data_IF_031326680324
#
_entry.id   IF_031326680324
#
_cell.length_a   1.000
_cell.length_b   1.000
_cell.length_c   1.000
_cell.angle_alpha   90.00
_cell.angle_beta   90.00
_cell.angle_gamma   90.00
#
_symmetry.space_group_name_H-M   'P 1'
#
loop_
_entity.id
_entity.type
_entity.pdbx_description
1 polymer ?
#
# COMPACT_ATOMS: atom_id res chain seq x y z
N UNK A 1 7.07 2.87 -5.14
CA UNK A 1 7.97 1.31 -4.49
C UNK A 1 8.72 1.56 -3.36
N UNK A 2 8.47 0.85 -2.27
CA UNK A 2 10.06 0.77 -1.57
C UNK A 2 10.26 -0.78 -1.14
N UNK A 3 11.72 -0.32 -1.78
CA UNK A 3 12.75 -1.59 -1.78
C UNK A 3 14.02 -1.90 -0.76
N UNK A 4 14.20 -2.84 0.04
CA UNK A 4 14.71 -2.69 1.31
C UNK A 4 15.99 -4.29 1.31
N UNK A 5 17.05 -4.04 1.97
CA UNK A 5 17.88 -5.40 1.46
C UNK A 5 17.71 -6.68 2.26
N UNK A 6 16.07 -7.15 2.57
CA UNK A 6 15.15 -8.39 2.75
C UNK A 6 14.91 -8.65 1.63
N UNK A 7 14.61 -8.19 1.04
CA UNK A 7 13.78 -8.35 -0.45
C UNK A 7 14.36 -9.50 -1.02
N UNK A 8 13.62 -11.04 -1.61
CA UNK A 8 13.86 -11.37 -2.51
C UNK A 8 14.59 -10.82 -3.88
N UNK A 9 15.54 -11.56 -4.18
CA UNK A 9 15.78 -10.69 -6.28
C UNK A 9 14.62 -11.46 -6.95
N UNK A 10 14.11 -12.83 -6.67
CA UNK A 10 13.09 -13.47 -7.74
C UNK A 10 12.10 -12.85 -7.64
N UNK A 11 11.40 -12.45 -5.87
CA UNK A 11 10.25 -11.80 -5.76
C UNK A 11 10.18 -10.61 -6.49
N UNK A 12 10.94 -9.45 -6.49
CA UNK A 12 11.59 -8.33 -7.21
C UNK A 12 11.48 -8.56 -8.74
N UNK A 13 12.26 -9.34 -9.01
CA UNK A 13 11.67 -9.55 -11.02
C UNK A 13 10.57 -9.67 -11.00
N UNK A 14 10.04 -10.97 -10.73
CA UNK A 14 8.09 -11.53 -11.45
C UNK A 14 7.72 -10.04 -10.84
N UNK A 15 8.00 -8.71 -10.25
CA UNK A 15 7.13 -7.74 -9.79
C UNK A 15 7.16 -6.77 -10.76
N UNK A 16 8.40 -6.73 -11.68
CA UNK A 16 8.79 -5.76 -12.62
C UNK A 16 8.85 -6.48 -13.43
N UNK A 17 9.13 -7.81 -13.70
CA UNK A 17 8.01 -8.77 -14.64
C UNK A 17 6.51 -7.85 -15.64
N UNK A 18 5.82 -7.98 -14.18
CA UNK A 18 4.26 -7.92 -14.26
C UNK A 18 4.06 -6.28 -14.34
N UNK A 19 4.99 -5.34 -14.09
CA UNK A 19 4.68 -3.97 -14.93
C UNK A 19 5.22 -3.68 -16.48
N UNK A 20 6.33 -4.32 -16.68
CA UNK A 20 6.45 -4.90 -18.11
C UNK A 20 5.17 -4.95 -18.98
N UNK A 21 4.55 -6.16 -18.64
CA UNK A 21 3.50 -6.67 -19.21
C UNK A 21 2.26 -5.76 -19.36
N UNK A 22 1.93 -5.05 -18.31
CA UNK A 22 0.44 -3.84 -18.07
C UNK A 22 -0.27 -3.58 -19.53
N UNK A 23 -0.93 -3.83 -19.55
CA UNK A 23 -1.74 -2.94 -20.83
C UNK A 23 -1.87 -1.60 -21.48
N UNK A 24 -1.89 -1.17 -19.83
CA UNK A 24 -1.14 0.50 -19.55
C UNK A 24 -0.20 0.42 -19.00
N UNK A 25 0.80 1.25 -19.95
CA UNK A 25 2.16 1.17 -19.09
C UNK A 25 2.23 2.36 -18.16
N UNK A 26 3.11 2.03 -16.99
CA UNK A 26 3.46 3.61 -16.34
C UNK A 26 4.54 4.45 -17.00
N UNK A 27 4.07 5.57 -16.96
CA UNK A 27 5.01 6.78 -17.13
C UNK A 27 6.01 6.90 -16.25
N UNK A 28 6.33 6.56 -15.10
CA UNK A 28 7.45 6.06 -14.39
C UNK A 28 6.89 5.27 -13.26
N UNK A 29 7.99 4.52 -12.84
CA UNK A 29 8.23 3.79 -11.74
C UNK A 29 9.11 3.85 -10.42
N UNK A 30 8.39 4.82 -9.56
CA UNK A 30 9.34 5.62 -8.54
C UNK A 30 9.76 4.37 -7.70
N UNK A 31 11.31 3.99 -7.24
CA UNK A 31 11.57 3.34 -5.97
C UNK A 31 12.57 3.46 -5.34
N UNK A 32 12.01 3.78 -3.84
CA UNK A 32 12.80 4.19 -2.76
C UNK A 32 13.87 2.90 -2.62
N UNK A 33 14.90 3.04 -2.51
CA UNK A 33 16.13 2.29 -1.61
C UNK A 33 15.96 2.74 -0.30
N UNK A 34 15.35 1.64 0.22
CA UNK A 34 15.21 2.54 2.06
C UNK A 34 16.68 1.89 2.23
N UNK A 35 17.79 2.70 2.49
CA UNK A 35 18.92 2.01 2.80
C UNK A 35 19.63 1.50 1.54
N UNK A 36 21.21 0.89 2.14
CA UNK A 36 21.66 0.02 1.15
C UNK A 36 20.49 -1.23 1.00
N UNK A 37 20.60 -1.62 -0.16
CA UNK A 37 19.90 -2.57 -0.71
C UNK A 37 20.91 -4.01 -0.77
N UNK A 38 21.65 -3.77 -1.47
CA UNK A 38 23.14 -4.52 -1.62
C UNK A 38 23.06 -5.05 -3.22
N UNK A 39 23.91 -5.60 -3.87
CA UNK A 39 24.28 -5.64 -5.22
C UNK A 39 23.19 -6.57 -5.97
N UNK A 40 23.03 -7.79 -5.25
CA UNK A 40 21.77 -8.72 -5.96
C UNK A 40 20.57 -7.91 -6.11
N UNK A 41 19.91 -7.27 -5.70
CA UNK A 41 18.77 -6.18 -5.92
C UNK A 41 19.20 -5.20 -6.60
N UNK A 42 20.02 -4.76 -6.82
CA UNK A 42 20.09 -3.20 -7.15
C UNK A 42 20.64 -4.23 -8.72
N UNK A 43 21.28 -5.38 -9.48
CA UNK A 43 21.43 -5.52 -10.78
C UNK A 43 20.36 -6.18 -11.14
N UNK A 44 19.18 -6.44 -9.97
CA UNK A 44 17.96 -6.82 -10.95
C UNK A 44 17.26 -5.54 -11.56
N UNK A 45 16.71 -4.44 -10.37
CA UNK A 45 16.82 -3.17 -10.87
C UNK A 45 17.41 -2.88 -11.81
N UNK A 46 18.61 -2.78 -12.13
CA UNK A 46 19.22 -2.26 -13.71
C UNK A 46 19.06 -2.86 -14.71
N UNK A 47 18.71 -4.54 -14.80
CA UNK A 47 18.16 -4.99 -15.97
C UNK A 47 16.73 -4.51 -16.06
N UNK A 48 15.82 -4.06 -15.98
CA UNK A 48 14.83 -3.26 -16.02
C UNK A 48 14.89 -2.01 -16.48
N UNK A 49 15.96 -1.28 -16.44
CA UNK A 49 16.02 0.35 -16.55
C UNK A 49 15.60 0.82 -18.51
N UNK A 50 15.83 -0.50 -19.42
CA UNK A 50 15.42 -0.78 -20.91
C UNK A 50 14.04 -0.98 -20.48
N UNK A 51 13.55 -1.04 -20.05
CA UNK A 51 12.17 -1.92 -20.12
C UNK A 51 11.48 -0.95 -19.56
N UNK A 52 10.96 -0.33 -18.25
CA UNK A 52 10.61 0.48 -17.63
C UNK A 52 11.28 2.05 -17.06
N UNK A 53 10.56 2.74 -17.27
CA UNK A 53 11.10 3.89 -16.80
C UNK A 53 11.34 4.17 -15.61
N UNK A 54 12.12 4.03 -15.09
CA UNK A 54 12.77 3.58 -13.69
C UNK A 54 13.21 4.97 -13.45
N UNK A 55 12.92 5.60 -11.77
CA UNK A 55 13.72 6.86 -11.09
C UNK A 55 13.79 6.02 -9.54
N UNK A 56 14.73 5.75 -9.38
CA UNK A 56 15.52 5.17 -7.71
C UNK A 56 15.94 6.25 -6.83
N UNK A 57 15.00 6.56 -6.29
CA UNK A 57 15.51 7.19 -5.21
C UNK A 57 16.58 6.56 -3.84
N UNK A 58 17.74 7.02 -3.93
CA UNK A 58 18.61 6.39 -3.02
C UNK A 58 18.95 6.63 -1.55
N UNK A 59 18.12 6.06 -0.23
CA UNK A 59 18.16 7.21 1.24
C UNK A 59 19.83 5.93 1.48
N UNK A 60 20.12 7.03 2.26
CA UNK A 60 21.71 6.98 2.71
C UNK A 60 21.30 5.50 4.34
N UNK A 61 20.16 5.51 4.87
CA UNK A 61 20.13 4.82 5.67
C UNK A 61 18.35 4.31 5.43
N UNK A 62 18.36 3.10 6.76
CA UNK A 62 17.10 2.23 6.72
C UNK A 62 15.98 3.09 7.44
N UNK A 63 14.61 3.83 6.70
CA UNK A 63 14.17 4.53 7.80
C UNK A 63 12.37 4.02 7.83
N UNK A 64 12.19 2.81 7.26
CA UNK A 64 11.08 2.22 7.47
C UNK A 64 10.06 2.49 6.24
N UNK A 65 8.99 1.61 6.25
CA UNK A 65 8.23 1.88 5.00
C UNK A 65 7.56 3.45 4.53
N UNK A 66 7.09 3.51 6.44
CA UNK A 66 6.10 5.13 5.85
C UNK A 66 6.93 6.11 5.27
N UNK A 67 7.60 6.43 5.78
CA UNK A 67 8.92 7.15 5.33
C UNK A 67 9.76 6.98 3.88
N UNK A 68 9.96 5.77 3.42
CA UNK A 68 10.39 5.64 2.36
C UNK A 68 9.18 5.92 1.44
N UNK A 69 7.68 5.51 1.93
CA UNK A 69 6.97 5.87 0.67
C UNK A 69 6.65 7.72 0.33
N UNK A 70 6.72 8.04 1.95
CA UNK A 70 6.38 9.64 1.91
C UNK A 70 6.98 10.04 0.87
N UNK A 71 8.82 9.70 1.27
CA UNK A 71 9.50 10.29 0.25
C UNK A 71 9.92 9.97 -1.33
N UNK A 72 9.09 8.81 -1.59
CA UNK A 72 9.07 8.28 -2.74
C UNK A 72 7.64 8.90 -3.70
N UNK A 73 6.56 9.12 -2.91
CA UNK A 73 5.26 10.01 -3.25
C UNK A 73 6.14 11.81 -3.39
N UNK A 74 6.68 12.17 -2.82
CA UNK A 74 7.23 13.69 -2.99
C UNK A 74 7.92 13.40 -4.61
N UNK A 75 8.70 12.38 -5.15
CA UNK A 75 9.23 12.30 -6.34
C UNK A 75 8.58 11.39 -7.57
N UNK A 76 6.94 11.50 -6.96
CA UNK A 76 6.56 11.66 -8.29
C UNK A 76 6.10 12.29 -9.11
N UNK A 77 6.01 12.12 -10.14
CA UNK A 77 5.87 13.62 -11.25
C UNK A 77 4.36 13.56 -11.31
N UNK A 78 3.57 12.42 -11.51
CA UNK A 78 2.00 12.67 -12.10
C UNK A 78 1.56 12.66 -10.56
N UNK A 79 -0.03 12.89 -10.77
CA UNK A 79 -0.96 13.73 -9.46
C UNK A 79 -1.67 12.18 -9.30
N UNK A 80 -1.93 10.84 -10.64
CA UNK A 80 -2.80 9.64 -10.05
C UNK A 80 -1.26 9.00 -10.15
N UNK A 81 -1.49 8.08 -8.59
CA UNK A 81 -0.25 6.86 -8.15
C UNK A 81 -0.84 5.64 -7.98
N UNK A 82 0.11 4.71 -8.57
CA UNK A 82 -0.68 3.49 -7.84
C UNK A 82 0.86 2.73 -7.17
N UNK A 83 0.01 2.45 -5.86
CA UNK A 83 0.97 1.92 -5.19
C UNK A 83 1.59 0.44 -5.61
N UNK A 84 2.66 0.13 -5.35
CA UNK A 84 2.57 -1.81 -5.55
C UNK A 84 3.95 -1.78 -4.45
N UNK A 85 3.70 -3.27 -3.92
CA UNK A 85 4.84 -4.25 -3.06
C UNK A 85 5.97 -4.40 -4.23
N UNK A 86 7.09 -4.67 -3.49
CA UNK A 86 8.39 -5.25 -4.40
C UNK A 86 7.98 -6.54 -4.21
N UNK A 87 7.50 -7.69 -3.65
CA UNK A 87 6.98 -9.33 -3.84
C UNK A 87 5.76 -9.21 -4.84
N UNK A 88 4.62 -8.74 -5.06
CA UNK A 88 3.86 -8.54 -5.49
C UNK A 88 3.52 -8.87 -6.75
N UNK A 89 2.60 -9.41 -7.22
CA UNK A 89 2.40 -9.35 -9.00
C UNK A 89 1.08 -8.69 -9.24
N UNK A 90 1.29 -7.30 -10.57
CA UNK A 90 0.21 -6.95 -10.79
C UNK A 90 -0.34 -8.28 -11.94
N UNK A 91 -1.91 -7.99 -12.08
CA UNK A 91 -2.80 -8.58 -13.24
C UNK A 91 -2.09 -7.04 -14.38
N UNK A 92 -2.49 -8.07 -15.71
CA UNK A 92 -2.21 -7.27 -17.13
C UNK A 92 -2.59 -5.90 -17.29
N UNK A 93 -4.16 -6.10 -17.12
CA UNK A 93 -5.02 -5.14 -16.85
C UNK A 93 -5.13 -4.27 -15.88
N UNK A 94 -4.51 -3.92 -14.44
CA UNK A 94 -4.50 -3.46 -13.33
C UNK A 94 -5.07 -2.01 -13.51
N UNK A 95 -3.91 -1.19 -14.36
CA UNK A 95 -3.03 -0.26 -14.67
C UNK A 95 -4.80 0.67 -15.72
N UNK A 96 -5.29 0.10 -16.67
CA UNK A 96 -6.19 0.29 -17.44
C UNK A 96 -7.22 0.26 -16.42
N UNK A 97 -7.82 -0.50 -15.87
CA UNK A 97 -9.10 -0.56 -15.25
C UNK A 97 -9.42 0.58 -14.28
N UNK A 98 -8.21 0.56 -13.29
CA UNK A 98 -8.08 1.60 -12.13
C UNK A 98 -7.77 2.83 -12.81
N UNK A 99 -6.90 3.19 -13.80
CA UNK A 99 -7.14 4.26 -14.01
C UNK A 99 -8.43 4.89 -15.03
N UNK A 100 -9.24 3.78 -15.48
CA UNK A 100 -10.26 4.35 -16.45
C UNK A 100 -11.59 4.46 -15.46
N UNK A 101 -11.67 4.20 -14.54
CA UNK A 101 -12.53 4.32 -13.29
C UNK A 101 -12.15 5.90 -12.51
N UNK A 102 -10.98 6.02 -12.17
CA UNK A 102 -10.58 7.22 -11.79
C UNK A 102 -10.46 8.32 -12.69
N UNK A 103 -10.81 8.24 -13.75
CA UNK A 103 -10.23 9.06 -14.98
C UNK A 103 -11.78 9.39 -15.23
N UNK A 104 -13.20 8.75 -15.16
CA UNK A 104 -14.24 8.99 -14.82
C UNK A 104 -15.13 9.90 -13.86
N UNK A 105 -14.35 9.11 -12.71
CA UNK A 105 -15.09 9.77 -11.83
C UNK A 105 -13.66 11.01 -10.74
N UNK A 106 -13.75 12.07 -11.56
CA UNK A 106 -12.79 12.75 -10.81
C UNK A 106 -12.55 13.36 -9.24
N UNK A 107 -13.99 13.40 -8.65
CA UNK A 107 -14.21 13.29 -7.27
C UNK A 107 -13.73 11.47 -6.26
N UNK A 108 -12.97 10.79 -7.53
CA UNK A 108 -12.61 9.12 -6.46
C UNK A 108 -11.34 9.49 -6.40
N UNK A 109 -10.84 10.08 -4.70
CA UNK A 109 -9.47 10.19 -4.45
C UNK A 109 -8.49 8.81 -4.52
N UNK A 110 -9.01 7.72 -3.84
CA UNK A 110 -8.68 6.77 -4.04
C UNK A 110 -9.21 4.92 -4.05
N UNK A 111 -8.47 4.50 -4.95
CA UNK A 111 -9.56 3.40 -5.75
C UNK A 111 -8.56 1.76 -5.16
N UNK A 112 -8.82 0.61 -4.55
CA UNK A 112 -8.14 -0.03 -4.01
C UNK A 112 -9.26 -1.24 -4.92
N UNK A 113 -8.53 -2.53 -4.90
CA UNK A 113 -8.89 -3.96 -5.83
C UNK A 113 -8.73 -5.20 -4.76
N UNK A 114 -9.63 -6.43 -5.21
CA UNK A 114 -9.62 -7.31 -4.22
C UNK A 114 -7.75 -8.33 -4.46
N UNK A 115 -7.46 -9.43 -3.94
CA UNK A 115 -6.43 -9.74 -4.39
C UNK A 115 -6.47 -11.08 -4.46
N UNK A 116 -5.54 -12.01 -4.80
CA UNK A 116 -5.15 -13.49 -4.72
C UNK A 116 -4.00 -13.30 -3.24
N UNK A 117 -4.27 -13.88 -2.63
CA UNK A 117 -3.17 -14.01 -1.55
C UNK A 117 -2.68 -15.55 -1.59
N UNK A 118 -1.50 -15.57 -1.92
CA UNK A 118 -0.76 -16.81 -2.88
C UNK A 118 0.47 -17.20 -1.69
N UNK A 119 0.66 -18.16 -1.17
CA UNK A 119 2.22 -18.66 -0.51
C UNK A 119 3.27 -19.45 -0.95
N UNK A 120 4.22 -19.64 -0.45
CA UNK A 120 5.18 -20.83 -1.37
C UNK A 120 4.72 -22.32 -1.80
N UNK A 121 3.81 -22.72 -1.03
CA UNK A 121 3.34 -24.06 -1.21
C UNK A 121 2.07 -23.59 -2.69
N UNK A 122 2.15 -22.81 -3.48
CA UNK A 122 0.76 -22.25 -4.26
C UNK A 122 -0.32 -22.65 -3.51
N UNK A 123 -1.01 -22.49 -2.16
CA UNK A 123 -2.33 -22.20 -1.56
C UNK A 123 -2.12 -20.85 -2.16
N UNK A 124 -3.70 -20.72 -2.25
CA UNK A 124 -4.52 -19.57 -3.20
C UNK A 124 -5.48 -19.10 -2.15
N UNK A 125 -6.02 -17.79 -1.54
CA UNK A 125 -7.15 -17.52 -1.29
C UNK A 125 -7.57 -15.88 -1.92
N UNK A 126 -8.57 -16.01 -2.44
CA UNK A 126 -9.64 -14.11 -2.37
C UNK A 126 -9.49 -13.87 -1.21
N UNK A 127 -9.44 -12.47 -1.56
CA UNK A 127 -9.48 -11.27 -0.20
C UNK A 127 -10.23 -10.14 -1.42
N UNK A 128 -11.53 -10.29 -1.05
CA UNK A 128 -12.55 -8.16 -1.73
C UNK A 128 -12.22 -8.01 0.21
N UNK A 129 -12.17 -6.54 0.09
CA UNK A 129 -12.58 -5.52 0.99
C UNK A 129 -13.66 -5.32 0.89
N UNK A 130 -14.50 -4.74 1.75
CA UNK A 130 -15.97 -3.46 1.30
C UNK A 130 -15.69 -2.63 0.01
N UNK A 131 -16.64 -2.42 -0.72
CA UNK A 131 -16.75 -1.82 -1.78
C UNK A 131 -17.48 -0.37 -1.62
N UNK A 132 -18.71 -0.31 -0.79
CA UNK A 132 -19.49 1.01 -0.29
C UNK A 132 -18.75 2.02 0.61
N UNK A 133 -19.24 3.00 0.15
CA UNK A 133 -18.39 4.13 1.29
C UNK A 133 -18.50 3.70 2.68
N UNK A 134 -19.58 3.56 2.97
CA UNK A 134 -20.35 3.31 4.30
C UNK A 134 -19.95 1.97 5.02
N UNK A 135 -19.92 0.94 4.00
CA UNK A 135 -19.02 -0.56 4.53
C UNK A 135 -18.15 -0.34 4.84
N UNK A 136 -16.75 0.43 3.46
CA UNK A 136 -15.29 0.60 3.95
C UNK A 136 -15.31 1.47 5.51
N UNK A 137 -16.47 3.08 5.82
CA UNK A 137 -16.02 3.70 7.09
C UNK A 137 -16.59 2.75 8.06
N UNK A 138 -17.53 1.78 8.23
CA UNK A 138 -17.93 0.88 9.55
C UNK A 138 -16.37 -0.20 9.43
N UNK A 139 -16.02 -0.93 8.65
CA UNK A 139 -15.00 -1.78 8.29
C UNK A 139 -13.85 -1.32 8.74
N UNK A 140 -13.38 -0.05 8.88
CA UNK A 140 -12.56 0.80 9.27
C UNK A 140 -12.11 0.87 10.62
N UNK A 141 -13.25 1.03 11.40
CA UNK A 141 -13.59 1.08 12.89
C UNK A 141 -12.42 -0.22 12.87
N UNK A 142 -12.71 -1.66 12.98
CA UNK A 142 -11.70 -2.53 13.02
C UNK A 142 -11.22 -3.40 12.73
N UNK A 143 -10.98 -2.79 10.92
CA UNK A 143 -9.54 -3.66 10.32
C UNK A 143 -9.21 -2.57 9.20
N UNK A 144 -7.92 -2.91 8.58
CA UNK A 144 -7.42 -2.18 7.43
C UNK A 144 -8.56 -2.47 6.46
N UNK A 145 -9.03 -1.22 5.43
CA UNK A 145 -10.29 -1.18 4.70
C UNK A 145 -9.99 -1.54 3.13
N UNK A 146 -8.57 -1.40 3.16
CA UNK A 146 -8.06 -1.27 1.62
C UNK A 146 -6.87 -3.01 1.69
N UNK A 147 -6.27 -3.09 0.59
CA UNK A 147 -5.16 -4.17 0.67
C UNK A 147 -4.18 -3.13 -0.38
N UNK A 148 -3.12 -2.52 0.46
CA UNK A 148 -2.35 -1.43 0.39
C UNK A 148 -1.59 -1.60 -1.03
N UNK A 149 -1.14 -2.49 -1.32
CA UNK A 149 -0.52 -2.83 -2.38
C UNK A 149 -1.61 -2.56 -3.75
N UNK A 150 -2.93 -2.97 -3.93
CA UNK A 150 -3.76 -2.70 -4.76
C UNK A 150 -4.05 -1.09 -5.25
N UNK A 151 -3.99 0.02 -4.04
CA UNK A 151 -4.27 1.71 -3.96
C UNK A 151 -3.92 2.06 -5.03
N UNK A 152 -5.00 2.84 -6.36
CA UNK A 152 -4.59 4.19 -7.07
C UNK A 152 -5.11 5.13 -6.48
N UNK A 153 -4.51 6.51 -6.38
CA UNK A 153 -5.04 7.45 -5.48
C UNK A 153 -4.26 8.68 -6.23
N UNK A 154 -5.51 9.84 -5.75
CA UNK A 154 -4.78 11.12 -6.18
C UNK A 154 -3.81 11.61 -5.27
N UNK A 155 -2.19 11.90 -5.98
CA UNK A 155 -1.35 12.43 -4.99
C UNK A 155 -1.39 13.51 -3.93
N UNK A 156 -2.15 14.83 -4.85
CA UNK A 156 -2.44 16.23 -4.06
C UNK A 156 -3.66 15.42 -2.98
N UNK A 157 -4.28 14.99 -3.01
CA UNK A 157 -5.21 14.88 -1.55
C UNK A 157 -4.44 13.86 -0.68
N UNK A 158 -3.80 12.87 -0.99
CA UNK A 158 -3.01 12.08 -0.52
C UNK A 158 -2.28 13.30 0.40
N UNK A 159 -1.31 14.37 -0.20
CA UNK A 159 -0.49 15.39 0.52
C UNK A 159 -1.39 15.89 1.58
N UNK A 160 -2.38 16.41 1.29
CA UNK A 160 -3.22 17.28 1.60
C UNK A 160 -3.73 16.64 3.50
N UNK A 161 -3.88 15.44 3.28
CA UNK A 161 -4.16 14.79 4.67
C UNK A 161 -2.54 14.55 5.21
N UNK A 162 -1.46 15.07 4.72
CA UNK A 162 -0.17 15.13 5.53
C UNK A 162 0.77 13.74 4.71
N UNK A 163 -0.22 13.46 3.86
CA UNK A 163 0.76 11.93 3.56
C UNK A 163 0.84 10.46 3.85
N UNK A 164 1.75 9.68 3.72
CA UNK A 164 2.39 8.68 4.66
C UNK A 164 2.72 9.79 5.92
N UNK A 165 3.11 8.75 7.41
CA UNK A 165 3.41 9.33 8.71
C UNK A 165 4.27 7.84 8.73
N UNK A 166 4.95 8.01 9.95
CA UNK A 166 5.68 6.94 10.51
C UNK A 166 4.94 6.38 11.71
N UNK A 167 4.06 5.56 11.28
CA UNK A 167 3.49 4.08 12.26
C UNK A 167 3.93 3.00 11.65
N UNK A 168 4.52 2.40 12.37
CA UNK A 168 4.95 1.07 12.35
C UNK A 168 3.95 0.01 12.31
N UNK A 169 3.90 -0.68 11.17
CA UNK A 169 2.85 -1.86 10.88
C UNK A 169 1.30 -1.00 10.69
N UNK A 170 1.33 0.51 10.64
CA UNK A 170 0.00 0.95 10.26
C UNK A 170 0.23 2.03 9.49
N UNK A 171 1.25 2.26 9.00
CA UNK A 171 1.20 3.50 7.57
C UNK A 171 0.11 4.05 7.11
N UNK A 172 -0.58 2.53 6.17
CA UNK A 172 -1.19 2.32 5.17
C UNK A 172 -2.95 3.10 6.19
N UNK A 173 -3.00 2.30 7.17
CA UNK A 173 -4.26 2.60 7.80
C UNK A 173 -4.30 3.50 8.62
N UNK A 174 -3.59 4.33 8.70
CA UNK A 174 -3.54 5.53 9.35
C UNK A 174 -4.10 6.70 8.50
N UNK A 175 -3.07 6.60 7.62
CA UNK A 175 -3.30 7.37 6.21
C UNK A 175 -4.83 6.74 5.82
N UNK A 176 -5.21 5.57 5.72
CA UNK A 176 -6.92 5.87 4.99
C UNK A 176 -7.64 6.68 6.26
N UNK A 177 -7.95 6.29 7.66
CA UNK A 177 -8.44 6.99 8.46
C UNK A 177 -8.30 8.30 8.18
N UNK A 178 -7.39 8.99 7.85
CA UNK A 178 -7.32 10.55 7.42
C UNK A 178 -8.16 10.69 6.67
N UNK A 179 -8.16 10.23 5.56
CA UNK A 179 -8.46 10.14 3.85
C UNK A 179 -10.03 10.64 4.76
N UNK A 180 -10.77 9.32 5.22
CA UNK A 180 -12.09 8.95 5.22
C UNK A 180 -12.63 10.06 6.64
N UNK A 181 -11.95 10.50 7.41
CA UNK A 181 -12.60 11.68 8.06
C UNK A 181 -12.51 13.17 7.51
N UNK A 182 -11.18 13.41 6.40
CA UNK A 182 -11.88 14.50 5.86
C UNK A 182 -12.62 14.19 4.82
N UNK A 183 -13.46 13.03 4.76
CA UNK A 183 -14.95 13.22 4.06
C UNK A 183 -14.41 12.85 2.11
N UNK A 184 -13.14 12.17 2.26
CA UNK A 184 -12.75 12.30 0.84
C UNK A 184 -13.71 11.06 0.57
N UNK A 185 -13.46 10.87 -1.10
CA UNK A 185 -14.51 9.85 -1.49
C UNK A 185 -13.28 8.71 -2.15
N UNK A 186 -13.67 7.41 -1.28
CA UNK A 186 -12.76 6.48 -1.41
C UNK A 186 -13.17 4.57 -1.47
N UNK A 187 -12.83 4.11 -2.34
CA UNK A 187 -13.92 3.08 -2.77
C UNK A 187 -12.82 1.63 -3.53
N UNK A 188 -13.55 0.04 -3.00
CA UNK A 188 -12.79 -0.68 -3.67
C UNK A 188 -13.47 -1.27 -5.08
N UNK A 189 -12.41 -2.37 -5.89
CA UNK A 189 -13.21 -2.99 -6.87
C UNK A 189 -13.56 -4.56 -6.12
N UNK A 190 -14.43 -5.38 -6.53
CA UNK A 190 -14.21 -6.80 -6.85
C UNK A 190 -13.50 -7.35 -6.97
N UNK A 191 -12.99 -6.46 -8.95
CA UNK A 191 -11.81 -7.34 -9.75
C UNK A 191 -10.78 -7.48 -8.41
N UNK A 192 -10.16 -8.82 -9.19
CA UNK A 192 -9.03 -9.06 -8.65
C UNK A 192 -7.55 -8.89 -9.27
N UNK A 193 -6.75 -7.91 -9.24
CA UNK A 193 -5.75 -7.02 -9.87
C UNK A 193 -4.10 -7.35 -9.29
N UNK A 194 -3.83 -7.54 -8.04
CA UNK A 194 -2.61 -8.26 -7.83
C UNK A 194 -2.87 -9.83 -7.14
N UNK A 195 -1.85 -10.43 -7.48
CA UNK A 195 -1.63 -11.43 -6.16
C UNK A 195 -0.74 -11.02 -5.55
N UNK A 196 -1.08 -11.41 -4.30
CA UNK A 196 0.06 -11.15 -3.05
C UNK A 196 0.38 -12.05 -2.70
N UNK A 197 2.05 -12.05 -2.64
CA UNK A 197 2.33 -12.91 -1.87
C UNK A 197 2.87 -12.58 0.25
N UNK A 198 2.37 -14.11 0.69
CA UNK A 198 1.87 -14.34 1.82
C UNK A 198 2.84 -15.04 2.23
N UNK A 199 3.86 -14.31 3.06
CA UNK A 199 5.01 -15.19 4.09
C UNK A 199 4.58 -15.58 5.54
N UNK A 200 5.09 -16.68 5.65
CA UNK A 200 4.87 -17.25 7.05
C UNK A 200 5.25 -16.23 8.49
N UNK A 201 6.33 -15.36 7.95
CA UNK A 201 6.80 -14.39 8.67
C UNK A 201 5.58 -12.84 8.74
N UNK A 202 4.68 -13.05 8.31
CA UNK A 202 3.63 -11.78 8.71
C UNK A 202 3.38 -12.03 9.99
N UNK A 203 2.93 -13.13 10.17
CA UNK A 203 2.18 -13.46 11.68
C UNK A 203 2.74 -13.22 12.43
N UNK A 204 3.75 -13.64 12.44
CA UNK A 204 5.20 -13.02 13.58
C UNK A 204 5.44 -11.99 13.66
N UNK A 205 5.65 -10.65 12.75
CA UNK A 205 5.60 -9.28 13.14
C UNK A 205 4.68 -8.77 13.55
N UNK A 206 3.49 -9.36 13.45
CA UNK A 206 2.03 -8.25 14.19
C UNK A 206 1.80 -8.98 15.61
N UNK A 207 3.30 -9.30 16.34
CA UNK A 207 2.93 -10.11 17.77
C UNK A 207 4.15 -8.96 18.71
N UNK A 208 4.24 -8.60 20.06
CA UNK A 208 5.14 -8.09 20.78
C UNK A 208 4.51 -6.68 21.14
N UNK A 209 5.38 -6.12 21.96
CA UNK A 209 5.55 -4.86 22.57
C UNK A 209 5.08 -3.45 21.47
N UNK A 210 5.48 -3.48 20.15
CA UNK A 210 6.01 -2.83 19.06
C UNK A 210 4.88 -2.33 18.65
N UNK A 211 3.91 -3.75 18.21
CA UNK A 211 2.93 -3.92 17.95
C UNK A 211 0.99 -3.02 18.80
N UNK A 212 1.80 -3.56 20.10
CA UNK A 212 0.79 -2.89 20.85
C UNK A 212 0.94 -1.60 20.73
N UNK A 213 2.34 -1.09 21.11
CA UNK A 213 2.18 0.23 21.01
C UNK A 213 1.78 0.69 19.64
N UNK A 214 1.82 0.48 18.46
CA UNK A 214 1.28 1.17 17.34
C UNK A 214 -0.33 0.91 17.13
N UNK A 215 -0.68 -0.29 17.51
CA UNK A 215 -2.02 -0.62 17.94
C UNK A 215 -2.79 0.99 18.99
N UNK A 216 -2.15 0.69 20.34
CA UNK A 216 -2.44 1.73 20.58
C UNK A 216 -2.63 3.68 20.18
N UNK A 217 -1.88 4.12 19.53
CA UNK A 217 -1.56 5.00 18.61
C UNK A 217 -2.58 5.01 17.56
N UNK A 218 -2.99 3.76 16.99
CA UNK A 218 -4.20 3.66 16.30
C UNK A 218 -5.48 4.08 16.86
N UNK A 219 -5.59 3.13 18.05
CA UNK A 219 -6.81 3.89 18.75
C UNK A 219 -6.75 5.57 19.17
N UNK A 220 -5.58 5.87 19.32
CA UNK A 220 -6.06 7.41 19.65
C UNK A 220 -6.38 8.33 18.07
N UNK A 221 -5.66 7.81 17.17
CA UNK A 221 -5.78 8.26 16.11
C UNK A 221 -7.63 8.39 15.62
N UNK A 222 -7.85 7.26 15.69
CA UNK A 222 -9.25 7.17 15.27
C UNK A 222 -10.64 7.71 16.04
N UNK A 223 -9.65 8.04 17.53
CA UNK A 223 -10.68 9.03 18.62
C UNK A 223 -10.48 10.15 17.99
N UNK A 224 -9.05 11.03 18.12
CA UNK A 224 -8.90 12.28 17.39
C UNK A 224 -9.32 12.66 15.77
N UNK A 225 -9.92 11.57 14.78
CA UNK A 225 -10.39 11.60 13.86
C UNK A 225 -12.03 11.38 13.95
N UNK A 226 -12.50 11.36 15.37
CA UNK A 226 -14.02 10.82 15.20
C UNK A 226 -14.37 9.68 14.54
N UNK A 227 -13.37 8.52 14.34
CA UNK A 227 -13.98 7.29 13.73
C UNK A 227 -14.75 6.97 14.71
N UNK A 228 -14.32 6.62 16.26
CA UNK A 228 -14.59 5.92 16.92
C UNK A 228 -14.51 6.67 17.99
N UNK A 229 -15.98 6.66 18.83
CA UNK A 229 -15.79 7.01 20.24
C UNK A 229 -15.01 6.23 21.37
N UNK A 230 -14.83 6.90 22.24
CA UNK A 230 -13.71 6.64 23.29
C UNK A 230 -13.77 4.80 23.80
N UNK A 231 -15.42 4.65 24.20
CA UNK A 231 -15.03 3.49 24.87
C UNK A 231 -15.02 2.36 23.60
N UNK A 232 -15.83 2.75 22.48
CA UNK A 232 -15.45 1.57 21.67
C UNK A 232 -14.02 1.60 21.23
N UNK A 233 -13.43 2.39 20.90
CA UNK A 233 -11.97 2.86 20.58
C UNK A 233 -11.17 1.76 21.43
N UNK A 234 -11.54 2.15 23.02
CA UNK A 234 -11.23 0.94 24.21
C UNK A 234 -11.13 -0.58 23.97
N UNK A 235 -12.35 -0.84 23.60
CA UNK A 235 -12.69 -2.15 23.41
C UNK A 235 -12.27 -2.83 22.17
N UNK A 236 -12.00 -1.92 20.96
CA UNK A 236 -11.39 -2.14 19.46
C UNK A 236 -10.13 -2.64 19.90
N UNK A 237 -9.24 -1.51 20.62
CA UNK A 237 -7.91 -1.94 20.97
C UNK A 237 -7.73 -3.15 21.86
N UNK A 238 -8.51 -3.61 23.01
CA UNK A 238 -8.27 -4.74 23.86
C UNK A 238 -8.35 -6.04 23.01
N UNK A 239 -9.41 -5.76 21.68
CA UNK A 239 -9.56 -7.17 20.96
C UNK A 239 -8.51 -7.35 20.17
N UNK A 240 -7.83 -6.37 19.62
CA UNK A 240 -6.80 -6.22 18.74
C UNK A 240 -5.17 -6.87 19.22
N UNK A 241 -5.26 -6.08 20.39
CA UNK A 241 -4.20 -6.38 21.04
C UNK A 241 -3.55 -7.79 21.81
#
# INVERSE_FOLDING_TARGET
>A
MSLYIKENPNYLKCCLDSLVIQSLKPSEVVIVYDGDVGEKLSLVVDSFQDKLPLKIIKLKDNVGLGIALKIGLSHCSNNIVARMDTDDICKPERFEKQLGIMNKEPSLVMLGSGIIEFDEQNNQREKVLPCEKNKILEFSKLKNPFNHMTVVFRKNEILAVGGYQDHLFMEDYNLWLRLLAAGYELRNIKDILVDARVGTDMVKKRKGLRYIKSEYKLMKIKNELNITGFFEGVGIFIFRS
#
